data_IF_390003521621
#
_entry.id   IF_390003521621
#
_cell.length_a   1.000
_cell.length_b   1.000
_cell.length_c   1.000
_cell.angle_alpha   90.00
_cell.angle_beta   90.00
_cell.angle_gamma   90.00
#
_symmetry.space_group_name_H-M   'P 1'
#
loop_
_entity.id
_entity.type
_entity.pdbx_description
1 polymer ?
#
# COMPACT_ATOMS: atom_id res chain seq x y z
N UNK A 1 1.01 6.10 -2.69
CA UNK A 1 1.42 5.80 -3.57
C UNK A 1 1.88 4.37 -3.28
N UNK A 2 1.48 3.36 -4.42
CA UNK A 2 1.72 1.83 -4.58
C UNK A 2 3.50 2.09 -3.88
N UNK A 3 3.93 0.88 -3.05
CA UNK A 3 5.30 0.14 -3.54
C UNK A 3 5.40 0.00 -4.73
N UNK A 4 6.62 -0.28 -5.35
CA UNK A 4 7.23 -1.01 -6.37
C UNK A 4 6.75 -2.05 -6.72
N UNK A 5 7.42 -2.68 -5.35
CA UNK A 5 7.28 -4.18 -5.20
C UNK A 5 6.02 -5.07 -5.18
N UNK A 6 4.64 -3.49 -5.05
CA UNK A 6 3.21 -5.06 -5.61
C UNK A 6 2.98 -4.16 -6.78
N UNK A 7 3.62 -3.62 -7.93
CA UNK A 7 3.52 -3.42 -9.08
C UNK A 7 4.55 -4.62 -9.66
N UNK A 8 5.48 -5.38 -9.36
CA UNK A 8 6.20 -5.97 -9.74
C UNK A 8 5.85 -7.58 -9.18
N UNK A 9 5.08 -8.06 -8.20
CA UNK A 9 4.22 -9.08 -8.07
C UNK A 9 2.68 -8.76 -8.29
N UNK A 10 2.49 -8.29 -9.29
CA UNK A 10 0.85 -7.87 -9.99
C UNK A 10 -0.02 -8.22 -8.52
N UNK A 11 -0.07 -7.91 -7.31
CA UNK A 11 -0.77 -7.81 -6.77
C UNK A 11 -2.05 -6.88 -7.03
N UNK A 12 -3.04 -6.84 -7.25
CA UNK A 12 -4.33 -6.96 -7.41
C UNK A 12 -5.18 -6.21 -6.07
N UNK A 13 -5.00 -4.62 -6.10
CA UNK A 13 -6.06 -4.36 -4.91
C UNK A 13 -7.40 -4.22 -5.19
N UNK A 14 -7.92 -5.18 -4.78
CA UNK A 14 -9.53 -5.13 -4.53
C UNK A 14 -10.42 -4.41 -3.01
N UNK A 15 -11.48 -3.72 -3.77
CA UNK A 15 -12.23 -2.98 -2.45
C UNK A 15 -12.50 -4.01 -1.46
N UNK A 16 -11.96 -4.36 -0.09
CA UNK A 16 -11.94 -5.42 1.18
C UNK A 16 -10.79 -6.17 1.72
N UNK A 17 -9.81 -5.81 0.64
CA UNK A 17 -8.83 -6.26 0.90
C UNK A 17 -7.58 -5.65 1.81
N UNK A 18 -6.83 -6.67 3.28
CA UNK A 18 -6.19 -5.95 4.41
C UNK A 18 -4.90 -5.79 3.45
N UNK A 19 -4.56 -4.42 3.60
CA UNK A 19 -3.30 -3.79 3.23
C UNK A 19 -2.58 -3.26 4.54
N UNK A 20 -1.32 -3.51 4.58
CA UNK A 20 -0.66 -3.03 5.09
C UNK A 20 0.02 -1.70 4.85
N UNK A 21 0.00 -0.17 5.33
CA UNK A 21 0.22 1.00 5.01
C UNK A 21 1.19 1.99 6.02
N UNK A 22 2.03 2.08 5.14
CA UNK A 22 3.42 2.95 5.74
C UNK A 22 2.97 4.48 5.69
N UNK A 23 2.48 5.17 6.50
CA UNK A 23 2.51 6.38 7.06
C UNK A 23 3.84 7.26 7.30
N UNK A 24 4.03 8.46 6.71
CA UNK A 24 5.19 9.32 7.14
C UNK A 24 4.37 10.20 8.58
N UNK A 25 5.08 10.49 9.42
CA UNK A 25 4.99 11.36 10.39
C UNK A 25 4.08 12.65 10.25
N UNK A 26 4.92 12.54 9.22
CA UNK A 26 4.37 14.16 8.88
C UNK A 26 3.08 14.50 7.50
N UNK A 27 2.33 13.60 7.10
CA UNK A 27 1.18 13.46 6.37
C UNK A 27 0.70 12.46 6.12
N UNK A 28 -0.45 12.09 7.34
CA UNK A 28 -1.13 11.23 7.69
C UNK A 28 -2.37 11.40 6.52
N UNK A 29 -2.47 11.92 5.59
CA UNK A 29 -3.26 12.08 4.44
C UNK A 29 -2.76 11.22 3.21
N UNK A 30 -1.27 10.76 3.28
CA UNK A 30 -0.99 10.30 2.25
C UNK A 30 -0.02 8.69 2.79
N UNK A 31 -0.71 7.70 2.36
CA UNK A 31 0.11 6.38 2.73
C UNK A 31 0.70 5.93 1.75
N UNK A 32 1.86 5.06 1.93
CA UNK A 32 2.13 4.17 0.73
C UNK A 32 2.33 2.83 1.20
N UNK A 33 1.28 2.35 0.69
CA UNK A 33 0.59 0.69 0.40
C UNK A 33 1.85 -0.26 0.12
N UNK A 34 2.63 -0.77 1.03
CA UNK A 34 3.51 -1.76 0.84
C UNK A 34 3.32 -3.37 0.49
N UNK A 35 2.37 -4.22 1.23
CA UNK A 35 2.08 -5.42 0.85
C UNK A 35 0.45 -5.51 1.48
N UNK A 36 -0.07 -7.13 0.94
CA UNK A 36 -1.31 -7.75 1.16
C UNK A 36 -0.68 -8.57 2.31
N UNK A 37 -1.52 -8.83 3.77
CA UNK A 37 -1.33 -10.05 4.35
C UNK A 37 -2.33 -11.33 4.02
#
# INVERSE_FOLDING_TARGET
HLSGKMRMNKIRLLPGDRVRVQISPYDLTKGRITYRL
#
